data_IF_047636709874
#
_entry.id   IF_047636709874
#
_cell.length_a   1.000
_cell.length_b   1.000
_cell.length_c   1.000
_cell.angle_alpha   90.00
_cell.angle_beta   90.00
_cell.angle_gamma   90.00
#
_symmetry.space_group_name_H-M   'P 1'
#
loop_
_entity.id
_entity.type
_entity.pdbx_description
1 polymer ?
#
# COMPACT_ATOMS: atom_id res chain seq x y z
N UNK A 1 67.42 -42.85 -21.27
CA UNK A 1 67.44 -42.21 -19.84
C UNK A 1 65.92 -41.43 -19.89
N UNK A 2 64.74 -41.87 -19.46
CA UNK A 2 63.62 -41.26 -18.17
C UNK A 2 62.87 -41.93 -17.91
N UNK A 3 62.65 -42.10 -16.66
CA UNK A 3 61.78 -42.99 -16.18
C UNK A 3 60.56 -42.63 -15.62
N UNK A 4 60.05 -44.08 -15.41
CA UNK A 4 58.45 -44.16 -14.91
C UNK A 4 58.22 -43.96 -13.56
N UNK A 5 57.26 -43.14 -13.14
CA UNK A 5 57.10 -42.77 -11.82
C UNK A 5 55.91 -42.82 -11.63
N UNK A 6 55.37 -44.41 -10.94
CA UNK A 6 54.72 -45.33 -9.96
C UNK A 6 54.14 -43.85 -9.26
N UNK A 7 52.98 -43.33 -9.66
CA UNK A 7 52.15 -42.73 -8.89
C UNK A 7 51.38 -43.70 -7.53
N UNK A 8 51.81 -43.68 -6.94
CA UNK A 8 50.66 -44.73 -5.49
C UNK A 8 49.43 -44.55 -5.24
N UNK A 9 49.13 -45.30 -5.62
CA UNK A 9 47.56 -45.95 -4.89
C UNK A 9 47.19 -45.64 -3.56
N UNK A 10 47.98 -44.58 -2.82
CA UNK A 10 47.82 -44.73 -1.39
C UNK A 10 46.62 -43.05 -1.18
N UNK A 11 46.31 -42.17 -2.15
CA UNK A 11 46.00 -40.70 -2.00
C UNK A 11 44.68 -41.14 -2.88
N UNK A 12 44.22 -41.86 -3.29
CA UNK A 12 42.50 -42.20 -3.85
C UNK A 12 41.89 -42.57 -2.40
N UNK A 13 42.00 -43.52 -1.34
CA UNK A 13 41.63 -43.41 -0.09
C UNK A 13 40.95 -42.71 0.67
N UNK A 14 41.29 -41.45 0.75
CA UNK A 14 41.24 -40.27 1.43
C UNK A 14 40.32 -39.38 1.41
N UNK A 15 40.57 -38.94 -0.33
CA UNK A 15 39.45 -38.14 -0.68
C UNK A 15 37.78 -38.62 -0.83
N UNK A 16 37.43 -39.88 -1.04
CA UNK A 16 36.30 -40.41 -0.89
C UNK A 16 35.24 -40.25 0.70
N UNK A 17 36.14 -40.27 1.93
CA UNK A 17 35.70 -40.54 3.12
C UNK A 17 35.25 -38.91 3.59
N UNK A 18 35.94 -37.98 2.54
CA UNK A 18 36.06 -36.18 3.10
C UNK A 18 35.31 -36.11 2.46
N UNK A 19 34.65 -36.16 1.31
CA UNK A 19 33.65 -35.69 0.63
C UNK A 19 31.98 -36.50 1.01
N UNK A 20 32.21 -37.57 1.32
CA UNK A 20 30.92 -37.69 2.07
C UNK A 20 30.67 -37.18 3.56
N UNK A 21 31.41 -36.82 4.52
CA UNK A 21 31.48 -36.03 5.34
C UNK A 21 30.85 -34.98 5.10
N UNK A 22 31.51 -34.12 3.99
CA UNK A 22 31.05 -32.43 3.44
C UNK A 22 29.56 -32.69 2.61
N UNK A 23 29.05 -33.83 2.38
CA UNK A 23 27.59 -33.79 1.63
C UNK A 23 27.00 -33.88 3.35
N UNK A 24 27.46 -34.84 3.98
CA UNK A 24 26.54 -35.07 5.66
C UNK A 24 26.05 -34.05 6.43
N UNK A 25 27.00 -32.82 5.94
CA UNK A 25 27.03 -31.52 6.74
C UNK A 25 26.01 -30.63 6.64
N UNK A 26 26.17 -31.13 4.63
CA UNK A 26 24.49 -29.90 4.20
C UNK A 26 23.23 -30.56 4.14
N UNK A 27 22.77 -30.81 5.39
CA UNK A 27 21.09 -31.79 5.25
C UNK A 27 20.61 -31.39 6.69
N UNK A 28 21.52 -30.73 7.62
CA UNK A 28 21.37 -30.26 8.84
C UNK A 28 20.59 -28.77 8.93
N UNK A 29 20.66 -28.16 7.85
CA UNK A 29 19.34 -27.56 7.24
C UNK A 29 17.73 -27.61 7.12
N UNK A 30 17.65 -27.97 8.46
CA UNK A 30 15.97 -28.06 8.70
C UNK A 30 15.06 -27.02 9.33
N UNK A 31 14.84 -25.98 8.14
CA UNK A 31 14.26 -24.84 8.08
C UNK A 31 12.85 -25.79 9.40
N UNK A 32 12.95 -25.38 10.41
CA UNK A 32 11.80 -26.02 11.20
C UNK A 32 10.64 -24.76 10.78
N UNK A 33 9.91 -25.07 10.16
CA UNK A 33 8.69 -24.45 9.91
C UNK A 33 7.56 -24.42 11.26
N UNK A 34 7.52 -24.48 12.14
CA UNK A 34 6.47 -24.76 13.56
C UNK A 34 5.33 -25.05 13.33
N UNK A 35 4.42 -26.00 12.60
CA UNK A 35 3.48 -26.65 12.38
C UNK A 35 2.44 -26.36 13.01
N UNK A 36 2.55 -25.43 14.23
CA UNK A 36 1.84 -24.64 14.53
C UNK A 36 1.71 -23.34 14.06
N UNK A 37 2.18 -22.85 13.13
CA UNK A 37 2.31 -21.62 12.55
C UNK A 37 1.33 -21.58 11.59
N UNK A 38 1.55 -22.77 11.05
CA UNK A 38 0.89 -23.07 9.11
C UNK A 38 -0.62 -23.30 10.13
N UNK A 39 -0.93 -24.35 11.29
CA UNK A 39 -2.48 -23.96 11.43
C UNK A 39 -3.07 -22.45 11.94
N UNK A 40 -2.20 -22.22 12.62
CA UNK A 40 -2.33 -20.80 12.88
C UNK A 40 -2.70 -20.06 12.15
N UNK A 41 -2.22 -19.91 10.64
CA UNK A 41 -2.46 -19.03 8.91
C UNK A 41 -3.58 -19.88 8.63
N UNK A 42 -3.80 -21.01 8.64
CA UNK A 42 -4.73 -21.64 8.08
C UNK A 42 -5.96 -21.47 8.50
N UNK A 43 -6.17 -20.85 9.80
CA UNK A 43 -7.21 -20.94 10.85
C UNK A 43 -7.58 -18.96 10.74
N UNK A 44 -6.74 -18.22 10.51
CA UNK A 44 -7.10 -16.76 10.24
C UNK A 44 -6.94 -16.45 8.56
N UNK A 45 -6.82 -17.45 7.29
CA UNK A 45 -7.14 -17.48 6.14
C UNK A 45 -8.47 -16.88 5.95
N UNK A 46 -8.99 -16.16 5.28
CA UNK A 46 -11.06 -16.06 4.92
C UNK A 46 -10.85 -17.38 4.29
N UNK A 47 -11.96 -17.63 3.39
CA UNK A 47 -12.60 -18.50 2.56
C UNK A 47 -12.16 -17.49 1.01
N UNK A 48 -12.64 -15.99 1.69
CA UNK A 48 -12.41 -15.22 0.01
C UNK A 48 -10.71 -15.59 -0.58
N UNK A 49 -9.82 -15.22 0.17
CA UNK A 49 -8.35 -15.19 -0.19
C UNK A 49 -7.76 -16.07 -1.07
N UNK A 50 -8.31 -17.46 -1.32
CA UNK A 50 -8.32 -18.57 -2.28
C UNK A 50 -8.32 -17.79 -3.44
N UNK A 51 -9.50 -16.69 -3.81
CA UNK A 51 -9.31 -16.37 -4.99
C UNK A 51 -8.75 -15.01 -5.44
N UNK A 52 -7.67 -14.79 -4.39
CA UNK A 52 -6.46 -13.78 -4.64
C UNK A 52 -5.59 -14.43 -4.83
N UNK A 53 -4.90 -13.36 -5.98
CA UNK A 53 -3.36 -13.77 -6.53
C UNK A 53 -2.71 -12.84 -5.24
N UNK A 54 -1.14 -13.33 -5.40
CA UNK A 54 -0.41 -12.34 -4.21
C UNK A 54 -0.29 -10.97 -4.80
N UNK A 55 -0.56 -11.13 -5.83
CA UNK A 55 -0.85 -9.34 -6.16
C UNK A 55 -2.11 -9.00 -5.63
N UNK A 56 -3.06 -9.17 -5.64
CA UNK A 56 -4.79 -8.83 -5.18
C UNK A 56 -4.60 -8.80 -3.73
N UNK A 57 -3.97 -9.75 -3.14
CA UNK A 57 -3.94 -9.61 -1.65
C UNK A 57 -2.95 -8.56 -1.01
N UNK A 58 -2.00 -8.35 -1.95
CA UNK A 58 -1.05 -7.40 -1.45
C UNK A 58 -1.80 -5.99 -1.86
N UNK A 59 -2.32 -5.71 -2.61
CA UNK A 59 -3.34 -4.85 -3.28
C UNK A 59 -4.72 -4.41 -2.12
N UNK A 60 -5.29 -5.52 -1.31
CA UNK A 60 -6.45 -5.22 -0.14
C UNK A 60 -5.35 -5.09 0.90
N UNK A 61 -4.07 -5.34 1.24
CA UNK A 61 -3.75 -5.56 2.50
C UNK A 61 -3.09 -3.69 1.96
N UNK A 62 -2.58 -3.29 1.22
CA UNK A 62 -2.10 -1.76 1.52
C UNK A 62 -3.50 -0.95 1.03
N UNK A 63 -5.19 -1.32 0.63
CA UNK A 63 -5.98 -0.63 0.72
C UNK A 63 -5.88 0.02 1.80
N UNK A 64 -6.44 -1.72 2.83
CA UNK A 64 -6.63 -1.59 4.61
C UNK A 64 -5.59 -0.52 5.30
N UNK A 65 -4.38 -0.50 5.05
CA UNK A 65 -3.84 0.39 5.63
C UNK A 65 -3.57 1.57 5.37
N UNK A 66 -3.51 2.23 3.94
CA UNK A 66 -3.79 3.12 3.53
C UNK A 66 -5.09 3.93 4.08
N UNK A 67 -5.82 3.69 4.08
CA UNK A 67 -7.22 3.98 5.02
C UNK A 67 -7.36 3.98 6.38
N UNK A 68 -6.67 3.27 7.03
CA UNK A 68 -6.33 2.79 8.36
C UNK A 68 -5.24 4.15 8.78
N UNK A 69 -4.21 4.60 7.98
CA UNK A 69 -3.17 5.47 8.29
C UNK A 69 -4.05 6.92 7.98
N UNK A 70 -5.09 6.71 6.92
CA UNK A 70 -5.68 7.65 6.91
C UNK A 70 -6.74 8.70 7.46
N UNK A 71 -7.84 7.57 8.51
CA UNK A 71 -8.18 7.64 9.58
C UNK A 71 -7.78 7.90 10.70
N UNK A 72 -6.47 7.41 10.46
CA UNK A 72 -5.15 8.39 11.86
C UNK A 72 -5.25 9.43 11.65
N UNK A 73 -4.75 10.12 10.90
CA UNK A 73 -4.53 11.37 10.17
C UNK A 73 -5.80 12.49 10.60
N UNK A 74 -7.20 11.51 10.12
CA UNK A 74 -8.18 12.51 10.51
C UNK A 74 -8.55 12.74 12.02
N UNK A 75 -8.11 11.27 12.76
CA UNK A 75 -8.42 11.50 14.56
C UNK A 75 -7.08 12.69 14.59
N UNK A 76 -5.88 12.73 14.43
CA UNK A 76 -5.14 13.74 14.68
C UNK A 76 -5.28 15.55 14.23
N UNK A 77 -5.86 15.22 13.26
CA UNK A 77 -6.27 16.59 12.51
C UNK A 77 -7.33 17.29 12.86
N UNK A 78 -8.85 16.42 14.10
CA UNK A 78 -9.51 17.02 14.85
C UNK A 78 -9.11 16.85 15.82
N UNK A 79 -7.85 16.15 16.73
CA UNK A 79 -7.37 16.55 18.14
C UNK A 79 -6.81 18.27 17.50
N UNK A 80 -6.16 18.56 16.46
CA UNK A 80 -5.53 19.69 16.34
C UNK A 80 -6.34 21.27 15.89
N UNK A 81 -7.59 20.58 15.54
CA UNK A 81 -8.64 21.55 14.51
C UNK A 81 -10.31 21.07 14.61
N UNK A 82 -10.26 21.27 16.56
CA UNK A 82 -11.54 20.85 17.46
C UNK A 82 -12.40 21.31 16.73
N UNK A 83 -12.74 22.53 16.49
CA UNK A 83 -13.58 23.81 15.69
C UNK A 83 -14.39 22.96 14.48
N UNK A 84 -13.79 22.23 13.42
CA UNK A 84 -14.31 21.11 12.31
C UNK A 84 -14.99 20.81 12.70
N UNK A 85 -15.13 19.66 13.64
CA UNK A 85 -15.91 18.23 13.68
C UNK A 85 -17.19 18.91 14.40
N UNK A 86 -17.19 20.05 15.39
CA UNK A 86 -18.36 20.68 15.70
C UNK A 86 -19.35 21.45 14.65
N UNK A 87 -18.65 21.53 13.47
CA UNK A 87 -19.29 22.52 12.15
C UNK A 87 -20.12 21.11 11.83
N UNK A 88 -20.51 20.43 11.56
CA UNK A 88 -20.85 18.66 11.43
C UNK A 88 -22.31 18.96 12.28
N UNK A 89 -22.12 19.48 13.39
CA UNK A 89 -23.30 19.37 14.56
C UNK A 89 -23.31 17.96 15.06
N UNK A 90 -22.16 17.00 14.62
CA UNK A 90 -21.62 16.02 15.75
C UNK A 90 -21.69 16.16 16.92
N UNK A 91 -21.84 14.80 18.02
CA UNK A 91 -21.58 15.19 19.61
C UNK A 91 -20.27 14.78 19.80
N UNK A 92 -19.61 14.06 19.07
CA UNK A 92 -18.40 13.84 19.12
C UNK A 92 -17.16 14.25 18.16
N UNK A 93 -16.09 14.26 18.44
CA UNK A 93 -14.89 13.45 17.37
C UNK A 93 -15.30 12.38 16.62
N UNK A 94 -15.69 11.24 16.82
CA UNK A 94 -15.92 10.11 16.94
C UNK A 94 -16.78 9.50 16.25
N UNK A 95 -17.54 10.47 16.31
CA UNK A 95 -19.07 10.58 15.55
C UNK A 95 -18.72 10.88 14.20
N UNK A 96 -17.87 12.09 14.29
CA UNK A 96 -17.86 13.11 12.73
C UNK A 96 -16.68 11.62 12.23
N UNK A 97 -15.77 10.92 12.65
CA UNK A 97 -14.73 10.10 12.19
C UNK A 97 -15.79 8.76 11.44
N UNK A 98 -16.17 8.23 12.37
CA UNK A 98 -17.44 7.18 11.84
C UNK A 98 -18.31 7.50 10.46
N UNK A 99 -19.01 8.73 10.73
CA UNK A 99 -19.38 9.37 9.57
C UNK A 99 -18.61 9.39 8.04
N UNK A 100 -17.74 9.87 8.33
CA UNK A 100 -16.34 10.34 7.11
C UNK A 100 -16.03 8.34 6.90
N UNK A 101 -15.59 8.02 7.67
CA UNK A 101 -15.59 6.23 7.40
C UNK A 101 -16.42 5.58 6.86
N UNK A 102 -17.82 5.74 7.34
CA UNK A 102 -18.76 5.33 5.83
C UNK A 102 -18.83 5.44 5.10
N UNK A 103 -18.83 6.91 4.99
CA UNK A 103 -19.12 7.53 3.56
C UNK A 103 -17.85 7.44 2.58
N UNK A 104 -16.72 7.07 3.04
CA UNK A 104 -15.82 6.59 1.98
C UNK A 104 -15.89 5.17 1.74
N UNK A 105 -16.08 4.27 2.61
CA UNK A 105 -16.43 2.86 2.65
C UNK A 105 -17.11 2.64 1.56
N UNK A 106 -18.65 3.05 1.90
CA UNK A 106 -19.57 2.81 1.07
C UNK A 106 -19.65 3.59 0.11
N UNK A 107 -18.88 4.34 -0.28
CA UNK A 107 -18.78 5.79 -0.95
C UNK A 107 -20.02 6.59 -1.75
N UNK A 108 -20.39 6.79 -0.39
CA UNK A 108 -21.54 8.10 -0.47
C UNK A 108 -21.08 9.05 -0.94
N UNK A 109 -21.97 9.82 -1.06
CA UNK A 109 -21.43 11.33 -1.48
C UNK A 109 -21.77 12.09 -0.65
N UNK A 110 -20.30 12.99 -0.19
CA UNK A 110 -20.63 14.20 1.05
C UNK A 110 -21.26 15.35 0.29
N UNK A 111 -22.02 15.68 0.36
CA UNK A 111 -22.89 16.96 -0.28
C UNK A 111 -22.27 18.24 0.05
N UNK A 112 -21.35 18.48 0.73
CA UNK A 112 -20.86 19.76 1.01
C UNK A 112 -19.76 20.00 -0.08
N UNK A 113 -19.41 18.97 -0.50
CA UNK A 113 -18.17 18.93 -1.76
C UNK A 113 -18.71 19.36 -3.22
N UNK A 114 -20.53 19.12 -3.08
CA UNK A 114 -21.03 18.50 -4.64
C UNK A 114 -20.43 17.94 -5.42
N UNK A 115 -20.17 18.16 -6.75
CA UNK A 115 -19.74 17.40 -7.73
C UNK A 115 -18.12 17.15 -7.53
N UNK A 116 -17.72 17.55 -7.03
CA UNK A 116 -15.94 18.42 -6.77
C UNK A 116 -15.70 16.70 -6.86
N UNK A 117 -14.28 16.39 -6.75
CA UNK A 117 -13.66 14.98 -6.53
C UNK A 117 -12.17 15.35 -6.87
N UNK A 118 -11.45 14.39 -6.39
CA UNK A 118 -9.73 14.48 -6.28
C UNK A 118 -9.59 15.63 -5.29
N UNK A 119 -8.25 16.25 -6.51
CA UNK A 119 -7.71 17.78 -5.90
C UNK A 119 -8.39 18.53 -6.13
N UNK A 120 -9.28 18.45 -6.87
CA UNK A 120 -10.76 20.26 -7.08
C UNK A 120 -11.50 20.15 -5.43
N UNK A 121 -11.75 18.63 -5.27
CA UNK A 121 -12.37 18.55 -3.84
C UNK A 121 -11.54 18.89 -2.77
N UNK A 122 -10.18 18.82 -2.81
CA UNK A 122 -8.99 18.85 -1.66
C UNK A 122 -8.70 20.33 -1.64
N UNK A 123 -8.69 21.09 -2.72
CA UNK A 123 -8.55 22.47 -2.82
C UNK A 123 -9.85 23.07 -2.22
N UNK A 124 -11.21 23.08 -2.70
CA UNK A 124 -12.13 23.04 -2.09
C UNK A 124 -12.32 23.41 -0.71
N UNK A 125 -11.95 22.32 -0.08
CA UNK A 125 -12.44 21.64 1.46
C UNK A 125 -11.26 23.00 1.98
N UNK A 126 -10.32 23.50 1.87
CA UNK A 126 -9.22 23.64 2.25
C UNK A 126 -9.22 25.65 1.69
N UNK A 127 -10.25 25.88 0.74
CA UNK A 127 -10.76 27.28 0.27
C UNK A 127 -11.63 27.94 0.88
N UNK A 128 -11.04 29.45 0.96
CA UNK A 128 -12.15 30.31 2.10
C UNK A 128 -14.12 30.31 2.00
N UNK A 129 -14.16 29.93 0.68
CA UNK A 129 -15.86 29.27 1.13
C UNK A 129 -15.72 29.08 0.81
N UNK A 130 -15.42 27.45 1.30
CA UNK A 130 -15.84 26.23 2.22
C UNK A 130 -15.92 26.50 3.35
N UNK A 131 -17.62 26.40 4.04
CA UNK A 131 -18.06 26.78 5.82
C UNK A 131 -18.28 25.21 6.43
N UNK A 132 -17.86 24.13 5.62
CA UNK A 132 -18.20 22.87 6.24
C UNK A 132 -16.79 22.44 6.97
N UNK A 133 -16.88 21.38 7.44
CA UNK A 133 -16.05 20.08 8.71
C UNK A 133 -15.05 20.51 6.99
N UNK A 134 -13.45 21.15 7.31
CA UNK A 134 -12.79 21.11 6.26
C UNK A 134 -11.59 19.99 6.52
N UNK A 135 -11.85 19.08 8.31
CA UNK A 135 -11.24 17.89 8.43
C UNK A 135 -12.00 16.71 7.78
N UNK A 136 -13.04 16.72 7.76
CA UNK A 136 -14.16 15.75 7.34
C UNK A 136 -13.55 16.00 5.41
N UNK A 137 -14.12 16.62 5.54
CA UNK A 137 -14.08 16.92 3.61
C UNK A 137 -12.95 16.91 3.24
N UNK A 138 -11.68 17.20 3.67
CA UNK A 138 -10.05 16.97 3.32
C UNK A 138 -9.69 15.39 3.15
N UNK A 139 -10.36 14.76 4.50
CA UNK A 139 -9.85 13.76 4.47
C UNK A 139 -10.84 12.55 3.63
N UNK A 140 -12.07 12.79 3.46
CA UNK A 140 -13.08 12.06 2.31
C UNK A 140 -12.77 11.85 0.87
N UNK A 141 -11.58 13.63 0.74
CA UNK A 141 -11.93 13.90 -0.47
C UNK A 141 -10.32 13.13 -0.63
N UNK A 142 -9.18 12.66 0.07
CA UNK A 142 -8.24 11.33 -0.31
C UNK A 142 -9.00 10.08 -0.16
N UNK A 143 -9.42 9.64 0.46
CA UNK A 143 -10.29 8.32 0.92
C UNK A 143 -10.99 8.14 -0.42
N UNK A 144 -12.12 8.62 -0.94
CA UNK A 144 -12.69 8.41 -1.91
C UNK A 144 -12.19 8.35 -3.26
N UNK A 145 -10.99 9.08 -3.20
CA UNK A 145 -9.81 9.57 -5.01
C UNK A 145 -9.11 7.80 -4.45
N UNK A 146 -8.70 7.43 -3.52
CA UNK A 146 -7.98 5.96 -3.08
C UNK A 146 -8.52 4.91 -3.78
N UNK A 147 -9.80 4.81 -3.02
CA UNK A 147 -11.07 3.74 -3.63
C UNK A 147 -11.36 3.96 -4.96
N UNK A 148 -11.40 5.52 -5.89
CA UNK A 148 -11.41 5.33 -7.19
C UNK A 148 -10.57 4.98 -7.67
N UNK A 149 -9.28 5.36 -7.15
CA UNK A 149 -8.20 4.91 -8.37
C UNK A 149 -7.88 3.56 -8.43
N UNK A 150 -8.53 2.48 -7.47
CA UNK A 150 -8.50 1.17 -7.16
C UNK A 150 -10.07 0.77 -7.87
N UNK A 151 -10.69 1.26 -8.88
CA UNK A 151 -11.83 0.77 -9.66
C UNK A 151 -13.04 0.93 -8.45
N UNK A 152 -13.24 1.49 -7.43
CA UNK A 152 -14.65 1.75 -6.20
C UNK A 152 -14.42 0.48 -5.19
N UNK A 153 -13.48 -0.28 -5.51
CA UNK A 153 -12.80 -1.84 -4.45
C UNK A 153 -11.83 -1.49 -3.38
N UNK A 154 -12.32 -2.00 -1.90
CA UNK A 154 -11.79 -2.09 -0.75
C UNK A 154 -10.95 -3.66 -1.05
N UNK A 155 -11.41 -4.58 -1.55
CA UNK A 155 -10.96 -5.62 -1.12
C UNK A 155 -10.79 -6.15 -3.09
N UNK A 156 -9.46 -7.11 -3.30
CA UNK A 156 -9.13 -7.26 -5.10
C UNK A 156 -9.29 -8.99 -5.11
N UNK A 157 -9.58 -9.34 -5.67
CA UNK A 157 -9.61 -10.87 -6.51
C UNK A 157 -9.13 -10.83 -7.96
N UNK A 158 -8.79 -12.45 -8.46
CA UNK A 158 -8.02 -12.28 -9.77
C UNK A 158 -9.37 -11.76 -10.86
N UNK A 159 -10.14 -11.27 -11.10
CA UNK A 159 -10.89 -11.24 -11.82
C UNK A 159 -10.85 -9.17 -11.88
N UNK A 160 -10.49 -8.83 -10.54
CA UNK A 160 -10.19 -7.39 -10.49
C UNK A 160 -9.04 -6.65 -11.47
N UNK A 161 -9.17 -5.48 -11.88
CA UNK A 161 -8.51 -4.90 -12.61
C UNK A 161 -8.02 -3.74 -12.08
N UNK A 162 -6.29 -2.76 -11.44
CA UNK A 162 -6.16 -1.91 -10.85
C UNK A 162 -5.45 -1.33 -12.38
N UNK A 163 -5.86 0.03 -12.59
CA UNK A 163 -4.65 0.74 -13.30
C UNK A 163 -3.56 1.45 -12.32
N UNK A 164 -2.56 0.57 -12.84
CA UNK A 164 -1.63 1.31 -12.39
C UNK A 164 -1.03 2.41 -12.29
N UNK A 165 -1.43 3.57 -13.60
CA UNK A 165 -1.67 5.15 -13.87
C UNK A 165 -2.41 5.57 -12.91
N UNK A 166 -3.59 5.08 -12.29
CA UNK A 166 -4.01 5.79 -11.40
C UNK A 166 -3.80 5.48 -10.32
N UNK A 167 -3.20 4.86 -10.08
CA UNK A 167 -2.82 4.39 -8.25
C UNK A 167 -1.62 5.35 -8.33
N UNK A 168 -0.53 5.75 -9.25
CA UNK A 168 0.57 6.86 -9.03
C UNK A 168 -0.11 7.99 -9.22
N UNK A 169 -0.99 8.12 -10.21
CA UNK A 169 -1.68 9.30 -9.89
C UNK A 169 -2.46 9.79 -8.66
N UNK A 170 -3.04 8.83 -7.91
CA UNK A 170 -3.74 8.71 -6.59
C UNK A 170 -2.17 9.67 -5.52
N UNK A 171 -1.15 8.57 -5.54
CA UNK A 171 0.13 9.06 -4.52
C UNK A 171 0.73 10.09 -5.18
N UNK A 172 0.67 11.06 -6.24
CA UNK A 172 0.97 12.10 -6.58
C UNK A 172 0.24 13.27 -6.14
N UNK A 173 -1.14 12.99 -6.28
CA UNK A 173 -2.08 13.83 -5.30
C UNK A 173 -1.67 13.84 -4.12
N UNK A 174 -1.98 12.55 -3.09
CA UNK A 174 -1.22 13.26 -1.63
C UNK A 174 -0.26 13.42 -1.40
N UNK A 175 0.54 13.75 -2.06
CA UNK A 175 1.97 14.72 -2.10
C UNK A 175 1.24 16.41 -2.43
N UNK A 176 0.50 16.38 -3.37
CA UNK A 176 -0.06 17.85 -3.27
C UNK A 176 -0.89 18.13 -1.98
N UNK A 177 -1.62 16.98 -1.77
CA UNK A 177 -2.70 17.32 -0.70
C UNK A 177 -1.74 17.82 0.54
N UNK A 178 -0.56 17.46 0.71
CA UNK A 178 0.43 17.30 1.89
C UNK A 178 0.73 18.65 1.87
N UNK A 179 1.52 18.80 0.77
CA UNK A 179 1.83 20.63 0.31
C UNK A 179 0.83 21.45 0.62
N UNK A 180 -0.68 21.17 0.31
CA UNK A 180 -1.85 22.27 0.15
C UNK A 180 -2.38 22.72 1.65
N UNK A 181 -2.13 21.42 2.57
CA UNK A 181 -2.28 21.32 4.23
C UNK A 181 -1.40 21.87 4.79
N UNK A 182 -0.06 21.95 4.39
CA UNK A 182 0.81 23.25 4.70
C UNK A 182 0.81 24.61 4.19
N UNK A 183 0.45 25.07 3.03
CA UNK A 183 0.52 25.94 2.44
C UNK A 183 -1.16 26.94 2.52
N UNK A 184 -1.77 26.28 2.52
CA UNK A 184 -3.54 27.07 2.51
C UNK A 184 -3.60 27.78 3.99
N UNK A 185 -3.77 29.11 3.57
CA UNK A 185 -4.01 30.25 4.89
C UNK A 185 -5.05 31.16 4.69
N UNK A 186 -5.51 31.34 5.55
CA UNK A 186 -7.00 32.43 5.48
C UNK A 186 -6.54 34.04 5.43
N UNK A 187 -7.84 34.64 5.00
CA UNK A 187 -7.28 36.08 4.88
C UNK A 187 -6.30 37.02 5.86
N UNK A 188 -6.35 36.17 6.95
CA UNK A 188 -5.25 36.64 8.37
C UNK A 188 -3.73 36.22 8.24
N UNK A 189 -3.88 35.63 7.39
CA UNK A 189 -2.57 34.54 7.46
C UNK A 189 -2.45 32.85 7.89
N UNK A 190 -3.42 32.80 8.70
CA UNK A 190 -3.57 31.29 9.65
C UNK A 190 -3.42 30.63 8.35
N UNK A 191 -2.31 29.11 9.51
CA UNK A 191 -3.82 28.56 8.06
C UNK A 191 -5.04 27.39 8.32
N UNK A 192 -5.40 27.30 7.24
CA UNK A 192 -6.75 26.78 6.88
C UNK A 192 -6.50 25.15 7.85
N UNK A 193 -5.77 24.59 8.19
CA UNK A 193 -6.17 23.48 9.24
C UNK A 193 -3.80 23.58 9.66
N UNK A 194 -4.31 23.44 11.09
CA UNK A 194 -3.14 23.05 11.63
C UNK A 194 -3.08 21.48 11.79
N UNK A 195 -1.86 21.44 10.95
CA UNK A 195 -1.25 19.95 10.89
C UNK A 195 0.33 19.67 11.59
N UNK A 196 1.26 19.57 10.64
CA UNK A 196 2.58 19.73 11.26
C UNK A 196 3.07 21.26 12.00
N UNK A 197 4.33 20.96 13.05
CA UNK A 197 4.90 22.33 13.43
C UNK A 197 5.84 22.22 13.56
N UNK A 198 6.68 23.42 13.22
CA UNK A 198 8.16 23.44 13.45
C UNK A 198 8.09 24.79 14.17
N UNK A 199 8.27 24.50 15.44
CA UNK A 199 8.89 25.82 16.61
C UNK A 199 10.04 25.42 16.99
N UNK A 200 10.41 26.90 17.87
CA UNK A 200 11.79 26.28 18.98
C UNK A 200 11.48 25.33 19.51
N UNK A 201 10.43 25.27 20.61
CA UNK A 201 10.09 24.38 21.35
C UNK A 201 9.84 22.40 20.88
N UNK A 202 10.29 22.37 19.48
CA UNK A 202 10.50 21.48 18.79
C UNK A 202 9.80 20.71 17.60
N UNK A 203 9.60 19.81 16.99
CA UNK A 203 9.27 19.90 15.70
C UNK A 203 7.92 18.59 15.65
N UNK A 204 6.70 18.59 15.28
CA UNK A 204 6.18 17.49 14.96
C UNK A 204 5.70 17.31 13.46
N UNK A 205 6.14 16.15 12.90
CA UNK A 205 6.36 16.00 11.59
C UNK A 205 5.34 14.57 11.18
N UNK A 206 4.76 14.82 12.00
CA UNK A 206 3.82 12.95 12.30
C UNK A 206 2.92 12.46 11.13
N UNK A 207 2.39 14.27 10.81
CA UNK A 207 1.64 14.31 10.10
C UNK A 207 2.05 13.85 8.22
N UNK A 208 3.44 14.71 7.99
CA UNK A 208 3.67 14.79 7.14
C UNK A 208 4.49 12.96 6.81
N UNK A 209 5.14 12.28 8.06
CA UNK A 209 4.97 10.80 8.19
C UNK A 209 4.03 10.16 7.64
N UNK A 210 3.01 10.16 8.01
CA UNK A 210 1.69 9.57 7.69
C UNK A 210 1.15 9.43 6.21
N UNK A 211 1.53 10.54 6.03
CA UNK A 211 1.31 10.97 4.22
C UNK A 211 2.25 10.10 3.43
N UNK A 212 3.11 10.40 4.03
CA UNK A 212 4.36 9.62 3.55
C UNK A 212 4.28 8.07 3.33
N UNK A 213 3.79 7.42 4.33
CA UNK A 213 3.25 5.77 4.59
C UNK A 213 2.49 5.40 3.58
N UNK A 214 1.64 6.66 3.08
CA UNK A 214 0.48 6.45 2.23
C UNK A 214 1.19 5.93 0.83
N UNK A 215 1.94 7.52 0.53
CA UNK A 215 2.54 7.83 -0.79
C UNK A 215 3.61 6.45 -1.36
N UNK A 216 4.10 5.58 -0.26
CA UNK A 216 5.43 4.53 -0.30
C UNK A 216 4.39 3.24 -0.64
N UNK A 217 3.43 3.22 -0.01
CA UNK A 217 2.30 1.91 -0.55
C UNK A 217 2.29 2.18 -1.73
N UNK A 218 1.48 3.54 -2.10
CA UNK A 218 0.90 3.23 -3.10
C UNK A 218 1.87 3.27 -4.85
N UNK A 219 3.14 3.54 -4.42
CA UNK A 219 3.73 3.42 -5.56
C UNK A 219 5.04 2.07 -5.48
N UNK A 220 4.54 1.41 -4.19
CA UNK A 220 5.31 0.33 -4.33
C UNK A 220 4.27 -0.70 -5.20
N UNK A 221 2.96 -0.66 -4.35
CA UNK A 221 1.84 -1.08 -5.77
C UNK A 221 1.71 -0.92 -7.09
N UNK A 222 2.22 0.36 -7.54
CA UNK A 222 2.32 1.25 -8.79
C UNK A 222 3.45 0.14 -9.06
N UNK A 223 4.64 -0.10 -8.86
CA UNK A 223 5.19 -1.40 -9.03
C UNK A 223 5.13 -2.54 -9.67
N UNK A 224 4.23 -3.33 -8.84
CA UNK A 224 4.07 -4.67 -8.52
C UNK A 224 2.87 -4.48 -9.95
N UNK A 225 2.01 -4.03 -9.81
CA UNK A 225 0.86 -3.66 -10.84
C UNK A 225 1.39 -4.16 -12.36
N UNK A 226 2.44 -2.86 -12.75
CA UNK A 226 3.28 -2.76 -13.99
C UNK A 226 3.96 -4.41 -14.36
N UNK A 227 5.08 -4.96 -13.08
CA UNK A 227 5.36 -6.08 -13.30
C UNK A 227 4.12 -7.20 -13.43
N UNK A 228 2.57 -7.33 -12.60
CA UNK A 228 2.08 -8.33 -12.96
C UNK A 228 1.53 -7.84 -14.74
N UNK A 229 1.66 -6.60 -15.10
CA UNK A 229 1.12 -6.28 -16.52
C UNK A 229 1.93 -7.17 -17.64
N UNK A 230 3.20 -6.82 -17.19
CA UNK A 230 4.50 -7.49 -17.68
C UNK A 230 4.68 -8.87 -18.19
N UNK A 231 4.57 -9.36 -17.40
CA UNK A 231 4.66 -10.58 -16.87
C UNK A 231 3.61 -11.60 -17.51
N UNK A 232 2.26 -10.66 -17.17
CA UNK A 232 1.18 -11.59 -18.41
C UNK A 232 1.48 -11.39 -19.75
N UNK A 233 2.34 -10.23 -20.55
CA UNK A 233 2.60 -10.33 -21.87
C UNK A 233 3.59 -11.10 -21.83
N UNK A 234 4.65 -11.57 -21.33
CA UNK A 234 5.70 -12.70 -21.53
C UNK A 234 5.17 -13.27 -21.68
N UNK A 235 4.41 -14.10 -20.63
CA UNK A 235 3.80 -15.51 -20.59
C UNK A 235 3.48 -15.81 -21.83
N UNK A 236 2.53 -15.08 -22.25
CA UNK A 236 1.42 -15.18 -23.57
C UNK A 236 2.17 -14.96 -24.86
N UNK A 237 3.52 -14.42 -24.80
CA UNK A 237 4.40 -14.21 -25.64
C UNK A 237 5.32 -15.86 -25.61
N UNK A 238 5.71 -16.28 -24.75
CA UNK A 238 6.13 -17.40 -24.45
C UNK A 238 5.16 -18.98 -24.93
N UNK A 239 4.13 -18.46 -24.43
CA UNK A 239 3.47 -19.75 -25.01
C UNK A 239 2.67 -19.56 -26.21
N UNK A 240 2.94 -18.63 -27.36
CA UNK A 240 2.93 -18.81 -28.44
C UNK A 240 4.47 -19.23 -29.47
N UNK A 241 5.48 -19.09 -28.89
CA UNK A 241 6.65 -19.65 -29.05
C UNK A 241 6.97 -20.97 -29.06
N UNK A 242 5.92 -21.73 -28.35
CA UNK A 242 6.34 -22.84 -27.88
C UNK A 242 4.91 -23.77 -28.56
N UNK A 243 3.59 -23.12 -29.17
CA UNK A 243 2.72 -23.66 -30.22
C UNK A 243 3.28 -23.68 -31.40
N UNK A 244 4.49 -22.87 -31.92
CA UNK A 244 5.50 -23.15 -33.36
C UNK A 244 5.70 -23.72 -33.43
N UNK A 245 6.44 -25.06 -32.27
CA UNK A 245 6.87 -26.10 -32.73
C UNK A 245 6.07 -27.48 -33.10
N UNK A 246 6.05 -27.74 -34.32
CA UNK A 246 5.81 -29.08 -34.44
C UNK A 246 6.62 -30.14 -34.19
N UNK A 247 6.13 -31.31 -34.32
CA UNK A 247 6.97 -32.62 -33.45
C UNK A 247 8.07 -32.77 -34.89
N UNK A 248 9.06 -32.66 -34.82
CA UNK A 248 10.35 -33.12 -35.53
C UNK A 248 10.51 -34.59 -34.77
N UNK A 249 10.02 -35.37 -35.56
CA UNK A 249 10.55 -37.25 -35.51
C UNK A 249 12.12 -37.11 -35.08
#
# INVERSE_FOLDING_TARGET
MFTVFSVSTAFRRHIVPLAVCILCLGASGCTRQDGKDVASQFSETRPQEFFQTSVDRMATLAMRDNLDSLYLLMSKLYLRNPSEWRKSGFLDAAAAERNVREAIEQQKPLPQLGNRRDLAALSYALSPEFLGDRVGAFIYAIGSMLVTAHGGRLEFFMTDQINPTFVSNAARNIEKATWLLSQRQNANGELMLFSNEISEEGSNLSFATEFGKIVARLDLLTQMLDERYRRIGLNYAQSLLFLNFLPVQ
#
